data_IF_846000707531
#
_entry.id   IF_846000707531
#
_cell.length_a   1.000
_cell.length_b   1.000
_cell.length_c   1.000
_cell.angle_alpha   90.00
_cell.angle_beta   90.00
_cell.angle_gamma   90.00
#
_symmetry.space_group_name_H-M   'P 1'
#
loop_
_entity.id
_entity.type
_entity.pdbx_description
1 polymer ?
#
# COMPACT_ATOMS: atom_id res chain seq x y z
N UNK A 1 -30.85 28.92 -82.83
CA UNK A 1 -32.33 29.78 -82.27
C UNK A 1 -31.29 30.36 -80.89
N UNK A 2 -31.35 31.63 -80.63
CA UNK A 2 -32.30 32.99 -80.06
C UNK A 2 -31.30 32.65 -78.86
N UNK A 3 -30.18 33.82 -78.25
CA UNK A 3 -29.76 35.07 -78.04
C UNK A 3 -30.82 35.84 -76.63
N UNK A 4 -30.25 35.96 -75.89
CA UNK A 4 -30.36 37.35 -74.92
C UNK A 4 -29.53 37.15 -73.96
N UNK A 5 -28.44 37.93 -73.63
CA UNK A 5 -28.04 39.18 -73.71
C UNK A 5 -29.27 40.13 -72.71
N UNK A 6 -28.53 40.35 -71.27
CA UNK A 6 -28.32 41.72 -70.92
C UNK A 6 -27.12 41.70 -69.98
N UNK A 7 -26.17 42.23 -70.60
CA UNK A 7 -25.76 43.26 -70.28
C UNK A 7 -26.09 43.79 -68.19
N UNK A 8 -24.17 43.80 -67.90
CA UNK A 8 -23.78 45.05 -68.35
C UNK A 8 -23.46 46.32 -67.65
N UNK A 9 -23.56 47.25 -66.41
CA UNK A 9 -22.16 47.12 -65.93
C UNK A 9 -21.80 48.19 -64.67
N UNK A 10 -21.22 48.15 -63.89
CA UNK A 10 -20.88 49.07 -63.04
C UNK A 10 -21.65 50.83 -62.56
N UNK A 11 -21.70 50.61 -61.19
CA UNK A 11 -21.17 51.88 -60.50
C UNK A 11 -21.19 51.85 -58.82
N UNK A 12 -19.81 52.69 -58.37
CA UNK A 12 -19.45 52.07 -56.80
C UNK A 12 -20.25 53.24 -55.75
N UNK A 13 -20.66 52.98 -54.54
CA UNK A 13 -20.84 53.48 -53.57
C UNK A 13 -21.15 52.83 -52.32
N UNK A 14 -20.29 52.26 -52.39
CA UNK A 14 -19.23 53.13 -50.21
C UNK A 14 -20.44 53.01 -49.60
N UNK A 15 -21.19 52.03 -48.94
CA UNK A 15 -22.08 52.19 -47.81
C UNK A 15 -21.03 51.69 -46.61
N UNK A 16 -20.10 52.40 -46.07
CA UNK A 16 -19.52 52.20 -44.50
C UNK A 16 -20.77 52.84 -43.71
N UNK A 17 -20.76 51.99 -42.30
CA UNK A 17 -21.55 52.45 -41.57
C UNK A 17 -23.06 51.65 -41.54
N UNK A 18 -22.99 50.29 -41.33
CA UNK A 18 -24.09 49.85 -40.19
C UNK A 18 -23.37 48.60 -39.75
N UNK A 19 -21.68 48.26 -38.97
CA UNK A 19 -21.51 47.25 -38.30
C UNK A 19 -21.59 47.96 -36.87
N UNK A 20 -22.49 47.90 -35.99
CA UNK A 20 -22.95 48.58 -34.70
C UNK A 20 -21.87 47.73 -34.24
N UNK A 21 -22.03 48.63 -32.86
CA UNK A 21 -21.01 47.79 -31.31
C UNK A 21 -20.77 46.66 -30.88
N UNK A 22 -21.90 46.06 -30.94
CA UNK A 22 -22.24 44.18 -30.72
C UNK A 22 -20.86 43.60 -31.26
N UNK A 23 -20.38 43.53 -32.89
CA UNK A 23 -19.57 42.87 -33.79
C UNK A 23 -18.06 42.96 -33.70
N UNK A 24 -17.55 44.55 -32.70
CA UNK A 24 -16.48 44.89 -32.24
C UNK A 24 -16.32 44.27 -31.02
N UNK A 25 -17.71 44.57 -29.91
CA UNK A 25 -17.37 43.42 -28.89
C UNK A 25 -17.49 42.00 -28.36
N UNK A 26 -17.42 41.53 -29.65
CA UNK A 26 -16.82 39.94 -29.56
C UNK A 26 -15.52 39.97 -30.17
N UNK A 27 -14.91 40.32 -30.51
CA UNK A 27 -13.88 40.35 -31.67
C UNK A 27 -12.59 40.95 -30.87
N UNK A 28 -12.91 41.93 -29.47
CA UNK A 28 -12.11 41.94 -28.38
C UNK A 28 -12.45 41.24 -27.47
N UNK A 29 -13.21 40.44 -27.12
CA UNK A 29 -13.75 39.20 -26.14
C UNK A 29 -12.35 37.98 -26.25
N UNK A 30 -12.06 37.60 -27.40
CA UNK A 30 -11.35 37.10 -28.16
C UNK A 30 -9.44 37.00 -28.48
N UNK A 31 -9.36 38.94 -28.20
CA UNK A 31 -8.45 38.96 -28.06
C UNK A 31 -7.61 38.35 -27.16
N UNK A 32 -6.19 38.42 -26.29
CA UNK A 32 -5.79 38.44 -25.58
C UNK A 32 -5.42 40.17 -24.43
N UNK A 33 -5.85 39.99 -23.02
CA UNK A 33 -5.79 40.99 -22.74
C UNK A 33 -4.76 42.21 -22.76
N UNK A 34 -3.41 41.53 -23.21
CA UNK A 34 -2.11 42.43 -23.28
C UNK A 34 -2.20 43.06 -25.10
N UNK A 35 -3.05 42.43 -25.59
CA UNK A 35 -3.25 42.70 -26.94
C UNK A 35 -4.77 44.20 -27.43
N UNK A 36 -4.87 44.70 -26.08
CA UNK A 36 -6.11 45.48 -25.89
C UNK A 36 -5.80 46.74 -25.39
N UNK A 37 -6.63 48.05 -26.01
CA UNK A 37 -6.04 49.34 -25.20
C UNK A 37 -6.25 49.22 -23.66
N UNK A 38 -6.02 49.84 -22.57
CA UNK A 38 -6.25 50.04 -21.34
C UNK A 38 -7.59 49.90 -21.04
N UNK A 39 -7.77 50.82 -21.24
CA UNK A 39 -9.95 50.83 -21.52
C UNK A 39 -10.53 49.75 -22.04
N UNK A 40 -10.22 49.09 -22.54
CA UNK A 40 -10.80 48.02 -23.66
C UNK A 40 -10.40 46.84 -22.85
N UNK A 41 -9.12 46.84 -22.47
CA UNK A 41 -8.95 45.53 -21.38
C UNK A 41 -9.51 45.66 -20.11
N UNK A 42 -9.85 47.04 -19.53
CA UNK A 42 -10.71 47.81 -18.07
C UNK A 42 -12.40 46.88 -18.44
N UNK A 43 -12.71 46.89 -19.22
CA UNK A 43 -14.06 46.84 -19.82
C UNK A 43 -14.30 45.30 -19.73
N UNK A 44 -13.06 45.09 -20.65
CA UNK A 44 -13.51 43.31 -20.58
C UNK A 44 -12.98 42.58 -19.51
N UNK A 45 -12.23 43.20 -18.10
CA UNK A 45 -12.43 42.29 -16.87
C UNK A 45 -13.32 42.59 -16.51
N UNK A 46 -14.29 43.77 -16.10
CA UNK A 46 -15.37 44.34 -15.98
C UNK A 46 -16.62 43.09 -16.47
N UNK A 47 -16.77 43.11 -17.25
CA UNK A 47 -17.49 41.77 -17.93
C UNK A 47 -17.15 40.57 -17.46
N UNK A 48 -15.96 40.09 -17.43
CA UNK A 48 -16.22 38.60 -17.23
C UNK A 48 -16.32 38.86 -15.46
N UNK A 49 -15.69 39.48 -14.77
CA UNK A 49 -16.09 39.77 -13.13
C UNK A 49 -17.57 39.73 -12.83
N UNK A 50 -18.08 40.11 -13.69
CA UNK A 50 -19.63 40.44 -13.60
C UNK A 50 -20.40 38.82 -14.08
N UNK A 51 -19.78 37.98 -15.10
CA UNK A 51 -20.12 36.75 -15.31
C UNK A 51 -19.69 36.06 -14.75
N UNK A 52 -18.44 35.95 -13.91
CA UNK A 52 -18.28 34.71 -12.90
C UNK A 52 -19.00 34.73 -11.38
N UNK A 53 -19.50 36.46 -11.36
CA UNK A 53 -20.31 37.06 -10.06
C UNK A 53 -21.69 36.06 -10.39
N UNK A 54 -22.34 36.28 -11.54
CA UNK A 54 -23.45 35.82 -11.96
C UNK A 54 -22.77 33.70 -11.97
N UNK A 55 -22.30 33.31 -11.97
CA UNK A 55 -22.16 31.76 -12.44
C UNK A 55 -22.11 31.48 -10.96
N UNK A 56 -21.43 32.32 -9.98
CA UNK A 56 -21.02 31.73 -8.45
C UNK A 56 -22.52 32.38 -7.82
N UNK A 57 -23.66 33.21 -8.32
CA UNK A 57 -24.67 33.43 -7.46
C UNK A 57 -25.65 32.08 -8.23
N UNK A 58 -25.50 31.39 -9.90
CA UNK A 58 -26.45 30.37 -9.78
C UNK A 58 -26.28 29.28 -9.72
N UNK A 59 -24.88 28.87 -8.79
CA UNK A 59 -24.18 28.00 -8.32
C UNK A 59 -24.92 27.69 -7.06
N UNK A 60 -24.59 29.01 -6.52
CA UNK A 60 -24.94 28.92 -4.79
C UNK A 60 -26.89 28.56 -4.83
N UNK A 61 -27.56 29.36 -5.95
CA UNK A 61 -29.16 28.86 -5.87
C UNK A 61 -29.50 27.67 -6.23
N UNK A 62 -28.39 27.08 -7.14
CA UNK A 62 -28.47 25.32 -7.16
C UNK A 62 -28.33 24.63 -6.70
N UNK A 63 -27.42 25.18 -5.26
CA UNK A 63 -26.70 23.90 -4.72
C UNK A 63 -27.40 23.49 -3.46
N UNK A 64 -27.61 22.07 -3.93
CA UNK A 64 -28.48 21.06 -3.23
C UNK A 64 -28.03 20.70 -2.43
N UNK A 65 -28.07 20.97 -0.84
CA UNK A 65 -27.09 20.46 0.20
C UNK A 65 -26.99 19.22 0.78
N UNK A 66 -29.06 19.01 0.79
CA UNK A 66 -29.82 17.76 1.22
C UNK A 66 -29.23 17.15 0.84
N UNK A 67 -29.52 17.22 -0.86
CA UNK A 67 -29.23 15.91 -1.89
C UNK A 67 -27.33 15.27 -1.59
N UNK A 68 -26.57 16.27 -1.13
CA UNK A 68 -25.17 16.13 -1.24
C UNK A 68 -24.83 15.48 0.21
N UNK A 69 -25.62 15.83 1.44
CA UNK A 69 -25.56 15.43 2.51
C UNK A 69 -26.17 13.86 2.41
N UNK A 70 -27.20 13.76 2.00
CA UNK A 70 -27.43 12.17 1.45
C UNK A 70 -26.69 11.09 0.97
N UNK A 71 -25.82 11.80 0.30
CA UNK A 71 -24.94 11.09 -0.88
C UNK A 71 -24.21 10.91 0.28
N UNK A 72 -23.62 11.98 0.87
CA UNK A 72 -22.21 11.51 2.35
C UNK A 72 -22.69 10.53 3.18
N UNK A 73 -23.71 10.73 3.44
CA UNK A 73 -24.45 9.32 4.76
C UNK A 73 -24.45 8.12 4.03
N UNK A 74 -25.02 8.10 2.80
CA UNK A 74 -25.19 6.53 2.14
C UNK A 74 -23.80 6.20 2.19
N UNK A 75 -22.42 6.70 1.49
CA UNK A 75 -21.41 6.99 1.58
C UNK A 75 -20.82 6.10 2.92
N UNK A 76 -20.97 7.01 3.91
CA UNK A 76 -20.68 6.31 5.15
C UNK A 76 -21.16 5.22 5.26
N UNK A 77 -22.57 5.09 5.61
CA UNK A 77 -22.63 3.48 5.80
C UNK A 77 -22.43 2.22 4.73
N UNK A 78 -22.42 2.66 3.35
CA UNK A 78 -21.85 1.80 2.16
C UNK A 78 -20.44 1.27 3.13
N UNK A 79 -19.44 2.40 3.34
CA UNK A 79 -18.56 2.12 4.42
C UNK A 79 -18.21 1.13 5.62
N UNK A 80 -19.32 1.40 6.55
CA UNK A 80 -19.42 0.53 7.36
C UNK A 80 -20.27 -0.73 6.87
N UNK A 81 -21.06 -0.81 6.16
CA UNK A 81 -20.64 -2.80 5.56
C UNK A 81 -19.78 -3.14 4.88
N UNK A 82 -19.23 -2.54 4.19
CA UNK A 82 -17.78 -3.58 3.55
C UNK A 82 -16.93 -3.64 4.94
N UNK A 83 -17.28 -2.96 5.62
CA UNK A 83 -16.02 -2.79 7.51
C UNK A 83 -16.61 -4.37 7.59
N UNK A 84 -18.35 -4.26 7.70
CA UNK A 84 -19.06 -5.60 8.62
C UNK A 84 -18.57 -6.72 7.60
N UNK A 85 -18.53 -6.70 6.37
CA UNK A 85 -18.48 -7.60 5.09
C UNK A 85 -16.67 -8.52 5.43
N UNK A 86 -15.71 -7.63 5.70
CA UNK A 86 -14.59 -8.22 5.93
C UNK A 86 -14.41 -8.60 6.92
N UNK A 87 -14.93 -8.11 8.45
CA UNK A 87 -14.98 -8.90 9.15
C UNK A 87 -15.82 -10.35 8.94
N UNK A 88 -16.89 -10.44 8.45
CA UNK A 88 -17.05 -11.79 8.29
C UNK A 88 -16.12 -12.66 7.33
N UNK A 89 -15.81 -11.87 6.48
CA UNK A 89 -14.84 -12.51 5.54
C UNK A 89 -13.51 -13.21 6.04
N UNK A 90 -12.76 -12.48 6.80
CA UNK A 90 -11.41 -12.93 7.69
C UNK A 90 -12.30 -14.06 8.66
N UNK A 91 -13.28 -14.15 9.46
CA UNK A 91 -13.59 -14.97 9.85
C UNK A 91 -14.12 -16.51 9.20
N UNK A 92 -14.74 -16.43 8.32
CA UNK A 92 -14.85 -17.64 7.26
C UNK A 92 -13.38 -18.23 7.03
N UNK A 93 -12.76 -17.27 6.15
CA UNK A 93 -10.90 -17.82 6.14
C UNK A 93 -10.92 -18.51 6.83
N UNK A 94 -10.87 -18.06 8.20
CA UNK A 94 -10.04 -18.55 9.51
C UNK A 94 -10.59 -19.85 9.62
N UNK A 95 -12.49 -19.74 9.50
CA UNK A 95 -12.90 -20.55 9.61
C UNK A 95 -12.53 -22.16 9.10
N UNK A 96 -12.16 -21.89 7.72
CA UNK A 96 -12.04 -22.63 6.45
C UNK A 96 -10.88 -23.60 6.44
N UNK A 97 -9.80 -22.45 7.08
CA UNK A 97 -8.02 -22.92 7.09
C UNK A 97 -8.18 -23.81 8.22
N UNK A 98 -8.76 -23.54 9.35
CA UNK A 98 -8.97 -24.20 10.42
C UNK A 98 -10.08 -25.30 10.27
N UNK A 99 -10.73 -26.09 9.12
CA UNK A 99 -10.92 -27.30 8.83
C UNK A 99 -10.21 -27.76 8.39
N UNK A 100 -9.46 -27.32 7.17
CA UNK A 100 -8.60 -27.83 6.22
C UNK A 100 -7.17 -28.17 7.28
N UNK A 101 -6.95 -27.66 8.23
CA UNK A 101 -6.21 -28.25 9.05
C UNK A 101 -6.49 -29.30 9.97
N UNK A 102 -7.87 -29.68 10.64
CA UNK A 102 -8.30 -30.54 10.76
C UNK A 102 -8.91 -31.52 10.27
N UNK A 103 -9.05 -31.42 8.67
CA UNK A 103 -8.95 -32.39 7.93
C UNK A 103 -7.80 -33.14 7.77
N UNK A 104 -6.53 -32.91 7.64
CA UNK A 104 -5.67 -33.31 6.87
C UNK A 104 -4.95 -33.95 8.44
N UNK A 105 -4.89 -33.42 9.45
CA UNK A 105 -4.73 -33.86 10.48
C UNK A 105 -5.29 -35.55 11.08
N UNK A 106 -6.95 -35.16 10.46
CA UNK A 106 -7.52 -36.52 10.68
C UNK A 106 -7.22 -37.28 9.84
N UNK A 107 -6.79 -37.18 8.37
CA UNK A 107 -6.10 -38.10 7.38
C UNK A 107 -4.79 -38.56 8.07
N UNK A 108 -3.76 -37.75 8.58
CA UNK A 108 -2.70 -38.75 8.66
C UNK A 108 -3.26 -39.28 10.19
N UNK A 109 -3.93 -39.25 10.87
CA UNK A 109 -4.35 -40.25 11.92
C UNK A 109 -5.27 -41.66 11.54
N UNK A 110 -6.02 -41.61 10.59
CA UNK A 110 -6.44 -42.46 9.83
C UNK A 110 -5.50 -43.26 9.23
N UNK A 111 -4.97 -42.65 8.66
CA UNK A 111 -3.52 -42.95 7.99
C UNK A 111 -2.58 -43.95 8.91
N UNK A 112 -2.00 -43.45 9.98
CA UNK A 112 -1.81 -44.17 11.39
C UNK A 112 -2.84 -45.25 11.65
N UNK A 113 -3.97 -45.54 12.03
CA UNK A 113 -5.14 -46.17 12.28
C UNK A 113 -5.10 -47.39 11.59
N UNK A 114 -4.87 -46.84 9.97
CA UNK A 114 -4.91 -48.01 9.12
C UNK A 114 -3.71 -48.47 8.51
N UNK A 115 -2.74 -48.67 9.44
CA UNK A 115 -1.25 -49.04 8.81
C UNK A 115 0.04 -48.71 8.81
N UNK A 116 -0.25 -47.58 7.85
CA UNK A 116 0.90 -46.92 7.70
C UNK A 116 1.96 -46.41 8.08
N UNK A 117 2.49 -47.23 8.81
CA UNK A 117 3.43 -47.45 9.85
C UNK A 117 4.35 -48.20 8.69
N UNK A 118 5.09 -47.95 7.42
CA UNK A 118 6.08 -47.86 6.71
C UNK A 118 6.79 -47.00 6.38
N UNK A 119 7.44 -46.65 7.76
CA UNK A 119 8.19 -45.32 7.44
C UNK A 119 9.65 -46.11 6.13
N UNK A 120 9.68 -45.18 5.22
CA UNK A 120 10.48 -45.46 3.84
C UNK A 120 11.70 -45.36 4.75
N UNK A 121 12.90 -46.73 4.70
CA UNK A 121 14.19 -46.71 5.21
C UNK A 121 14.81 -45.61 4.62
N UNK A 122 14.60 -45.02 3.86
CA UNK A 122 15.39 -43.76 3.49
C UNK A 122 14.89 -42.69 4.50
N UNK A 123 13.56 -42.58 4.75
CA UNK A 123 13.57 -41.25 5.66
C UNK A 123 13.90 -41.30 7.14
N UNK A 124 14.14 -42.64 7.48
CA UNK A 124 15.09 -42.93 8.82
C UNK A 124 16.10 -42.67 8.63
N UNK A 125 16.91 -42.81 7.86
CA UNK A 125 18.13 -42.66 7.26
C UNK A 125 18.81 -41.21 7.26
N UNK A 126 17.45 -40.07 6.85
CA UNK A 126 17.80 -38.53 6.39
C UNK A 126 17.77 -37.96 7.99
N UNK A 127 17.07 -38.53 9.29
CA UNK A 127 16.53 -38.11 10.28
C UNK A 127 18.08 -37.89 11.42
N UNK A 128 18.69 -39.04 10.89
CA UNK A 128 20.37 -38.63 12.07
C UNK A 128 20.15 -39.01 13.32
N UNK A 129 18.93 -40.00 13.71
CA UNK A 129 18.73 -39.42 14.99
C UNK A 129 19.64 -40.90 15.46
N UNK A 130 20.45 -40.74 16.33
CA UNK A 130 21.05 -41.49 16.94
C UNK A 130 20.34 -41.77 18.12
N UNK A 131 19.59 -43.79 18.15
CA UNK A 131 18.87 -43.70 18.71
C UNK A 131 19.33 -44.05 20.70
N UNK A 132 19.77 -42.84 20.92
CA UNK A 132 20.23 -43.22 22.75
C UNK A 132 19.41 -41.93 23.58
N UNK A 133 19.23 -41.14 23.15
CA UNK A 133 18.54 -39.78 23.63
C UNK A 133 16.97 -39.64 23.53
N UNK A 134 16.82 -40.32 23.05
CA UNK A 134 15.01 -40.27 23.01
C UNK A 134 13.90 -40.61 24.12
N UNK A 135 14.91 -40.76 25.43
CA UNK A 135 13.57 -40.83 26.70
C UNK A 135 13.54 -39.67 27.50
N UNK A 136 14.72 -38.78 27.51
CA UNK A 136 15.01 -37.39 28.06
C UNK A 136 13.95 -36.28 27.61
N UNK A 137 13.60 -36.92 26.04
CA UNK A 137 13.22 -35.25 25.67
C UNK A 137 11.86 -35.51 26.16
N UNK A 138 10.78 -36.47 26.40
CA UNK A 138 9.46 -36.46 27.01
C UNK A 138 9.09 -36.16 28.38
N UNK A 139 10.31 -36.36 29.02
CA UNK A 139 9.85 -35.53 30.08
C UNK A 139 10.54 -33.83 30.31
N UNK A 140 11.44 -33.42 29.45
CA UNK A 140 11.36 -31.93 29.20
C UNK A 140 10.17 -31.23 28.59
N UNK A 141 9.40 -32.09 27.91
CA UNK A 141 8.36 -31.84 26.53
C UNK A 141 6.93 -31.77 27.50
N UNK A 142 7.11 -32.54 28.73
CA UNK A 142 5.81 -32.81 29.73
C UNK A 142 6.19 -31.57 30.98
N UNK A 143 7.21 -31.18 31.07
CA UNK A 143 7.61 -30.24 32.33
C UNK A 143 6.80 -29.33 31.62
N UNK A 144 7.84 -28.59 30.41
CA UNK A 144 6.91 -27.71 29.58
C UNK A 144 5.60 -27.60 29.41
N UNK A 145 4.86 -28.38 29.01
CA UNK A 145 3.45 -28.84 28.59
C UNK A 145 2.41 -28.20 29.73
N UNK A 146 3.28 -28.96 30.73
CA UNK A 146 2.43 -28.64 32.39
C UNK A 146 2.83 -27.10 32.68
N UNK A 147 3.80 -26.48 33.06
CA UNK A 147 4.08 -24.41 32.73
C UNK A 147 3.36 -23.88 32.33
N UNK A 148 3.38 -24.40 30.94
CA UNK A 148 2.42 -23.55 29.99
C UNK A 148 1.27 -24.06 29.65
N UNK A 149 0.82 -24.82 30.55
CA UNK A 149 -0.74 -24.87 30.54
C UNK A 149 -1.22 -23.98 32.34
N UNK A 150 -0.06 -23.76 32.82
CA UNK A 150 -0.65 -23.33 34.40
C UNK A 150 -0.46 -22.11 34.23
N UNK A 151 0.28 -21.26 33.70
CA UNK A 151 1.42 -20.03 33.31
C UNK A 151 0.56 -19.38 32.00
N UNK A 152 -0.40 -18.61 32.26
CA UNK A 152 -0.84 -18.07 30.91
C UNK A 152 -0.15 -16.98 29.78
N UNK A 153 0.47 -16.32 30.92
CA UNK A 153 1.61 -14.95 30.20
C UNK A 153 2.28 -15.97 29.48
N UNK A 154 3.63 -16.80 30.04
CA UNK A 154 4.47 -17.55 29.53
C UNK A 154 4.13 -18.29 28.17
N UNK A 155 2.56 -18.97 28.07
CA UNK A 155 1.67 -19.67 26.96
C UNK A 155 2.06 -18.62 25.91
N UNK A 156 1.65 -16.83 26.29
CA UNK A 156 1.36 -15.97 25.08
C UNK A 156 2.94 -15.61 24.47
N UNK A 157 4.00 -16.43 25.27
CA UNK A 157 5.44 -15.44 24.50
C UNK A 157 6.50 -16.56 23.78
N UNK A 158 5.89 -18.03 24.81
CA UNK A 158 7.08 -19.19 24.22
C UNK A 158 6.34 -20.46 23.80
N UNK A 159 6.62 -20.85 23.17
CA UNK A 159 6.44 -22.37 22.40
C UNK A 159 7.18 -23.79 23.25
N UNK A 160 5.82 -24.47 23.63
CA UNK A 160 6.82 -25.98 24.01
C UNK A 160 8.10 -25.89 23.71
N UNK A 161 8.39 -26.12 22.57
CA UNK A 161 9.85 -27.00 21.93
C UNK A 161 10.64 -25.60 22.85
N UNK A 162 10.03 -24.38 23.03
CA UNK A 162 11.17 -22.92 23.58
C UNK A 162 11.72 -23.39 25.11
N UNK A 163 10.58 -24.01 25.65
CA UNK A 163 10.17 -24.05 27.19
C UNK A 163 11.47 -25.19 27.69
N UNK A 164 10.57 -26.19 26.39
CA UNK A 164 11.39 -27.41 26.49
C UNK A 164 13.34 -27.41 26.07
N UNK A 165 13.85 -26.98 25.04
CA UNK A 165 14.98 -26.54 25.18
C UNK A 165 15.87 -25.84 26.51
N UNK A 166 14.74 -24.79 27.08
CA UNK A 166 15.15 -24.29 28.33
C UNK A 166 15.59 -24.77 29.52
N UNK A 167 15.04 -26.12 29.29
CA UNK A 167 14.57 -26.62 30.58
C UNK A 167 16.05 -28.05 30.55
N UNK A 168 15.98 -28.46 29.07
CA UNK A 168 17.33 -29.10 29.16
C UNK A 168 18.22 -28.80 29.06
N UNK A 169 18.46 -27.04 28.69
CA UNK A 169 19.94 -26.23 28.50
C UNK A 169 20.08 -26.36 30.38
N UNK A 170 18.94 -26.15 31.42
CA UNK A 170 18.79 -26.05 32.98
C UNK A 170 19.96 -27.32 33.42
N UNK A 171 18.74 -28.50 33.14
CA UNK A 171 19.24 -30.31 33.33
C UNK A 171 20.61 -30.00 33.14
N UNK A 172 21.54 -29.60 31.42
CA UNK A 172 22.23 -29.83 31.32
C UNK A 172 23.61 -28.68 32.27
N UNK A 173 23.06 -27.98 32.59
CA UNK A 173 24.03 -26.91 33.44
C UNK A 173 23.94 -27.66 34.73
N UNK A 174 22.73 -28.26 35.29
CA UNK A 174 22.39 -28.96 36.75
C UNK A 174 23.89 -30.14 36.70
N UNK A 175 24.02 -31.11 35.59
CA UNK A 175 24.48 -31.94 35.58
C UNK A 175 26.11 -31.64 34.91
N UNK A 176 26.58 -30.71 34.58
CA UNK A 176 27.81 -30.53 34.50
C UNK A 176 28.50 -29.05 35.66
N UNK A 177 27.60 -28.45 36.53
CA UNK A 177 27.87 -27.86 37.83
C UNK A 177 28.04 -28.49 38.52
N UNK A 178 28.14 -30.11 38.53
CA UNK A 178 29.09 -30.66 39.53
C UNK A 178 30.87 -30.10 39.56
N UNK A 179 31.18 -29.27 38.64
CA UNK A 179 32.57 -28.18 39.08
C UNK A 179 31.96 -26.77 38.82
N UNK A 180 31.83 -25.99 39.62
CA UNK A 180 32.46 -24.51 40.28
C UNK A 180 32.08 -23.73 39.37
N UNK A 181 31.00 -22.55 39.70
CA UNK A 181 31.03 -21.49 38.59
C UNK A 181 32.11 -20.53 38.49
N UNK A 182 32.36 -20.60 36.78
CA UNK A 182 33.46 -19.46 35.80
C UNK A 182 32.63 -18.67 35.16
N UNK A 183 31.94 -17.54 35.56
CA UNK A 183 31.71 -16.21 34.60
C UNK A 183 32.34 -16.46 33.65
N UNK A 184 31.87 -16.65 32.20
CA UNK A 184 32.56 -16.05 31.14
C UNK A 184 31.76 -16.32 29.91
N UNK A 185 30.69 -14.85 30.28
CA UNK A 185 29.91 -14.26 29.36
C UNK A 185 30.02 -14.30 27.51
N UNK A 186 29.89 -15.12 26.82
CA UNK A 186 29.61 -15.13 25.56
C UNK A 186 28.06 -13.91 25.53
N UNK A 187 29.06 -12.92 25.35
CA UNK A 187 27.85 -12.14 25.03
C UNK A 187 27.75 -11.61 23.45
N UNK A 188 26.53 -11.87 22.65
CA UNK A 188 26.65 -11.81 21.47
C UNK A 188 27.26 -10.28 20.53
N UNK A 189 27.77 -10.25 19.28
CA UNK A 189 28.39 -9.22 19.03
C UNK A 189 27.73 -8.25 18.90
N UNK A 190 28.11 -6.52 19.37
CA UNK A 190 27.00 -6.22 19.34
C UNK A 190 26.59 -5.61 17.44
N UNK A 191 25.33 -5.45 17.42
CA UNK A 191 24.74 -5.14 15.99
C UNK A 191 25.64 -4.03 15.62
N UNK A 192 26.15 -3.83 13.94
CA UNK A 192 26.66 -2.61 13.94
C UNK A 192 26.07 -1.91 13.13
N UNK A 193 25.52 -0.71 13.93
CA UNK A 193 25.43 0.46 13.95
C UNK A 193 25.78 1.65 13.11
N UNK A 194 25.48 1.82 11.90
CA UNK A 194 26.03 2.90 11.09
C UNK A 194 24.75 4.27 11.15
N UNK A 195 25.14 5.40 11.69
CA UNK A 195 24.43 6.02 11.61
C UNK A 195 25.13 7.17 10.65
N UNK A 196 24.27 7.70 9.38
CA UNK A 196 24.45 8.51 8.66
C UNK A 196 24.04 10.01 8.84
N UNK A 197 25.14 10.68 9.49
CA UNK A 197 24.83 12.27 9.38
C UNK A 197 24.44 12.91 8.55
N UNK A 198 23.17 13.49 8.48
CA UNK A 198 21.93 14.32 7.50
C UNK A 198 22.64 16.15 7.07
N UNK A 199 23.13 16.19 8.66
CA UNK A 199 23.75 17.58 8.53
C UNK A 199 24.63 18.57 7.59
N UNK A 200 25.37 17.66 6.98
CA UNK A 200 25.82 18.20 5.86
C UNK A 200 25.32 17.90 4.51
N UNK A 201 24.20 17.35 3.90
CA UNK A 201 23.61 16.75 2.92
C UNK A 201 24.45 15.50 2.08
N UNK A 202 24.93 15.21 2.83
CA UNK A 202 26.47 14.13 1.30
C UNK A 202 25.45 13.65 0.50
N UNK A 203 24.49 12.87 1.26
CA UNK A 203 23.24 12.23 0.32
C UNK A 203 22.56 12.75 -0.92
N UNK A 204 22.65 13.69 -0.78
CA UNK A 204 21.94 14.97 -1.93
C UNK A 204 23.29 15.46 -2.86
N UNK A 205 24.56 15.68 -2.25
CA UNK A 205 25.61 15.56 -3.56
C UNK A 205 26.21 14.13 -3.67
N UNK A 206 25.90 13.01 -3.55
CA UNK A 206 26.51 11.76 -4.16
C UNK A 206 25.19 11.46 -5.08
N UNK A 207 23.93 12.13 -4.99
CA UNK A 207 22.77 12.09 -6.05
C UNK A 207 23.08 12.46 -7.62
N UNK A 208 24.00 13.58 -7.11
CA UNK A 208 24.17 14.70 -8.38
C UNK A 208 25.77 14.27 -8.71
N UNK A 209 26.24 13.18 -8.32
CA UNK A 209 27.44 13.23 -8.91
C UNK A 209 27.39 12.65 -9.94
N UNK A 210 28.30 12.75 -11.26
CA UNK A 210 28.34 12.79 -12.42
C UNK A 210 28.17 11.01 -12.98
N UNK A 211 28.96 10.13 -11.77
CA UNK A 211 29.35 8.82 -11.98
C UNK A 211 27.63 8.18 -11.99
N UNK A 212 27.14 8.25 -11.18
CA UNK A 212 26.20 8.14 -11.11
C UNK A 212 24.81 8.48 -11.89
N UNK A 213 24.88 9.08 -13.37
CA UNK A 213 24.00 9.18 -14.42
C UNK A 213 23.88 7.92 -15.21
N UNK A 214 22.60 7.50 -15.58
CA UNK A 214 22.22 6.43 -16.04
C UNK A 214 22.85 6.28 -16.83
N UNK A 215 23.60 6.82 -17.97
CA UNK A 215 24.28 6.75 -19.33
C UNK A 215 25.59 6.05 -18.91
N UNK A 216 26.29 6.50 -18.21
CA UNK A 216 27.47 6.34 -17.85
C UNK A 216 28.27 4.70 -17.41
N UNK A 217 27.36 4.25 -17.09
CA UNK A 217 27.51 2.35 -17.18
C UNK A 217 26.92 1.86 -18.41
N UNK A 218 26.36 2.61 -19.13
CA UNK A 218 25.34 2.06 -20.44
C UNK A 218 26.48 1.83 -21.64
N UNK A 219 26.95 0.66 -22.06
CA UNK A 219 27.28 0.61 -23.23
C UNK A 219 26.51 1.37 -25.02
N UNK A 220 27.45 2.48 -24.64
CA UNK A 220 26.96 3.16 -26.08
C UNK A 220 26.58 2.80 -28.02
N UNK A 221 26.73 1.23 -28.07
CA UNK A 221 26.46 0.93 -28.56
C UNK A 221 25.96 -0.68 -28.73
N UNK A 222 24.67 -0.21 -27.83
CA UNK A 222 23.46 -1.51 -27.66
C UNK A 222 22.69 -0.03 -27.83
#
# INVERSE_FOLDING_TARGET
>A
MREAVRSNNNDVEDDADDAGPAVEKKKNLNRPMWALTKATAEEKLETLEDAEANDLIEFANNLDIDQFMDDVEIKARVAQVEQQLAQVQSIVDYEEAEEKRCEREQQRVEELANGGGALNGHDLSRLGWDRADAKDDDDAMSVASSVLSECKSIRSVHSVRSVAAITKRVEAKLLTDGSAPSESGSTPPAPRIVTIDEERGVRMQIKTLPSNLPYIHRNPAI
#
